data_IF_793289307460
#
_entry.id   IF_793289307460
#
_cell.length_a   1.000
_cell.length_b   1.000
_cell.length_c   1.000
_cell.angle_alpha   90.00
_cell.angle_beta   90.00
_cell.angle_gamma   90.00
#
_symmetry.space_group_name_H-M   'P 1'
#
loop_
_entity.id
_entity.type
_entity.pdbx_description
1 polymer ?
#
# COMPACT_ATOMS: atom_id res chain seq x y z
N UNK A 1 -10.12 8.69 -2.57
CA UNK A 1 -10.33 7.25 -2.10
C UNK A 1 -9.47 6.98 -1.20
N UNK A 2 -10.05 7.00 -0.28
CA UNK A 2 -8.65 6.15 0.92
C UNK A 2 -7.63 5.20 0.07
N UNK A 3 -6.79 4.91 0.74
CA UNK A 3 -5.35 3.79 0.39
C UNK A 3 -5.04 2.96 1.39
N UNK A 4 -5.12 1.78 1.53
CA UNK A 4 -4.68 0.80 2.09
C UNK A 4 -3.39 0.45 2.18
N UNK A 5 -2.15 0.69 2.68
CA UNK A 5 -1.09 -0.17 2.58
C UNK A 5 -0.80 -1.29 3.15
N UNK A 6 -0.80 -2.46 2.70
CA UNK A 6 -0.55 -4.10 2.91
C UNK A 6 0.68 -4.62 3.11
N UNK A 7 1.65 -4.94 4.24
CA UNK A 7 2.68 -5.41 4.61
C UNK A 7 2.62 -6.44 5.19
N UNK A 8 1.86 -7.92 5.00
CA UNK A 8 2.05 -8.97 6.44
C UNK A 8 2.95 -10.43 5.84
N UNK A 9 3.27 -10.97 6.87
CA UNK A 9 3.83 -12.30 6.09
C UNK A 9 3.41 -13.40 6.37
N UNK A 10 2.11 -13.36 7.75
CA UNK A 10 1.19 -14.00 7.66
C UNK A 10 -0.11 -13.75 6.94
N UNK A 11 -1.05 -14.17 5.81
CA UNK A 11 -2.05 -13.71 5.28
C UNK A 11 -3.55 -13.84 5.55
N UNK A 12 -3.06 -14.94 7.07
CA UNK A 12 -4.69 -14.99 7.24
C UNK A 12 -5.59 -14.28 7.91
N UNK A 13 -6.56 -14.69 7.11
CA UNK A 13 -7.90 -13.35 6.94
C UNK A 13 -7.94 -12.37 6.19
N UNK A 14 -6.49 -11.89 5.64
CA UNK A 14 -6.36 -10.89 4.34
C UNK A 14 -7.95 -10.67 3.42
N UNK A 15 -7.81 -11.86 3.08
CA UNK A 15 -8.72 -12.08 1.59
C UNK A 15 -10.27 -10.85 2.29
N UNK A 16 -10.83 -11.83 3.28
CA UNK A 16 -11.48 -11.65 4.02
C UNK A 16 -11.58 -10.16 4.11
N UNK A 17 -10.76 -9.10 4.70
CA UNK A 17 -10.55 -7.29 5.07
C UNK A 17 -10.14 -7.09 3.53
N UNK A 18 -9.83 -7.71 2.85
CA UNK A 18 -9.77 -6.50 1.76
C UNK A 18 -10.49 -6.49 0.86
N UNK A 19 -11.53 -7.57 0.76
CA UNK A 19 -12.46 -7.67 -0.02
C UNK A 19 -13.77 -6.71 0.68
N UNK A 20 -13.68 -6.60 2.13
CA UNK A 20 -15.00 -6.08 2.92
C UNK A 20 -14.31 -4.49 2.72
N UNK A 21 -13.03 -4.47 2.63
CA UNK A 21 -12.19 -2.71 2.56
C UNK A 21 -12.38 -2.06 1.47
N UNK A 22 -12.49 -2.90 0.18
CA UNK A 22 -12.70 -2.40 -1.43
C UNK A 22 -14.26 -2.46 -1.86
N UNK A 23 -14.85 -3.54 -1.49
CA UNK A 23 -16.50 -3.54 -1.64
C UNK A 23 -17.56 -2.54 -0.63
N UNK A 24 -17.26 -2.54 0.33
CA UNK A 24 -17.79 -1.56 1.09
C UNK A 24 -17.68 -0.13 1.39
N UNK A 25 -15.94 0.29 1.21
CA UNK A 25 -15.39 1.06 1.53
C UNK A 25 -14.77 2.04 0.52
N UNK A 26 -14.34 1.16 -0.66
CA UNK A 26 -13.78 1.48 -1.90
C UNK A 26 -12.65 1.69 -1.91
N UNK A 27 -11.76 1.27 -0.85
CA UNK A 27 -10.08 1.47 -0.33
C UNK A 27 -9.82 0.24 -1.92
N UNK A 28 -8.50 1.36 -2.36
CA UNK A 28 -7.42 1.03 -3.40
C UNK A 28 -6.26 0.31 -2.36
N UNK A 29 -5.46 -0.85 -2.87
CA UNK A 29 -4.22 -0.89 -2.23
C UNK A 29 -3.16 -0.60 -2.86
N UNK A 30 -2.26 -0.98 -1.81
CA UNK A 30 -0.71 -1.12 -2.42
C UNK A 30 0.11 -1.76 -1.46
N UNK A 31 0.80 -2.85 -1.81
CA UNK A 31 1.39 -3.59 -0.82
C UNK A 31 3.01 -3.74 -1.77
N UNK A 32 3.64 -4.55 -0.74
CA UNK A 32 4.71 -5.34 -0.80
C UNK A 32 4.48 -6.50 -1.68
N UNK A 33 5.54 -6.63 -2.70
CA UNK A 33 5.57 -7.89 -3.70
C UNK A 33 4.81 -9.35 -3.08
N UNK A 34 4.95 -9.84 -2.26
CA UNK A 34 4.34 -11.16 -1.90
C UNK A 34 2.61 -11.02 -1.20
N UNK A 35 2.60 -9.87 -0.98
CA UNK A 35 1.26 -9.40 -0.35
C UNK A 35 0.30 -9.14 -1.69
N UNK A 36 0.71 -8.25 -2.61
CA UNK A 36 0.42 -8.03 -3.78
C UNK A 36 -0.10 -8.96 -4.75
N UNK A 37 0.70 -9.71 -4.45
CA UNK A 37 0.56 -11.08 -5.44
C UNK A 37 -0.63 -11.74 -5.20
N UNK A 38 -0.76 -12.26 -4.16
CA UNK A 38 -1.77 -12.48 -3.03
C UNK A 38 -3.14 -11.65 -3.57
N UNK A 39 -2.69 -10.56 -2.98
CA UNK A 39 -4.52 -9.56 -3.23
C UNK A 39 -4.85 -9.83 -4.98
N UNK A 40 -4.01 -9.95 -5.71
CA UNK A 40 -4.69 -9.95 -6.82
C UNK A 40 -4.63 -10.96 -7.64
N UNK A 41 -4.33 -12.51 -6.90
CA UNK A 41 -4.88 -13.40 -7.08
C UNK A 41 -6.45 -13.97 -6.60
N UNK A 42 -6.74 -13.01 -5.43
CA UNK A 42 -8.18 -12.84 -5.21
C UNK A 42 -8.67 -11.85 -6.31
N UNK A 43 -8.35 -11.06 -6.81
CA UNK A 43 -9.03 -10.19 -7.87
C UNK A 43 -9.00 -8.88 -7.12
N UNK A 44 -8.52 -8.55 -6.02
CA UNK A 44 -8.37 -7.25 -5.54
C UNK A 44 -6.87 -6.07 -6.34
N UNK A 45 -7.81 -5.47 -7.10
CA UNK A 45 -6.66 -4.58 -7.06
C UNK A 45 -6.10 -3.74 -6.48
N UNK A 46 -4.62 -3.89 -6.96
CA UNK A 46 -3.35 -3.91 -5.65
C UNK A 46 -2.35 -3.24 -6.73
N UNK A 47 -1.91 -2.14 -6.16
CA UNK A 47 -0.60 -1.53 -6.74
C UNK A 47 0.68 -2.24 -6.10
N UNK A 48 2.10 -2.30 -6.42
CA UNK A 48 2.86 -2.69 -5.39
C UNK A 48 3.94 -1.67 -5.44
N UNK A 49 4.10 -1.62 -4.08
CA UNK A 49 5.13 -0.70 -3.27
C UNK A 49 6.17 -0.06 -4.56
N UNK A 50 6.63 -0.72 -5.40
CA UNK A 50 7.80 -0.25 -6.37
C UNK A 50 6.93 0.27 -7.16
N UNK A 51 5.89 0.46 -7.34
CA UNK A 51 5.13 1.37 -8.62
C UNK A 51 4.81 2.80 -8.64
N UNK A 52 4.87 3.07 -6.90
CA UNK A 52 4.91 3.97 -5.85
C UNK A 52 5.86 4.93 -5.75
N UNK A 53 6.76 4.14 -5.62
CA UNK A 53 8.01 4.82 -5.49
C UNK A 53 9.29 5.17 -6.69
N UNK A 54 8.73 4.33 -7.29
CA UNK A 54 9.93 4.27 -8.89
C UNK A 54 11.14 3.67 -8.34
N UNK A 55 11.11 3.40 -7.20
CA UNK A 55 12.60 2.87 -6.65
C UNK A 55 12.42 1.22 -6.63
N UNK A 56 13.90 0.66 -7.16
CA UNK A 56 13.59 -1.14 -7.08
C UNK A 56 14.18 -1.63 -6.10
N UNK A 57 13.54 -3.22 -5.90
CA UNK A 57 14.52 -4.19 -4.76
C UNK A 57 15.33 -4.66 -4.41
N UNK A 58 15.90 -3.54 -3.33
CA UNK A 58 17.53 -3.98 -3.17
C UNK A 58 17.46 -4.44 -1.78
N UNK A 59 18.85 -4.83 -1.59
CA UNK A 59 18.82 -5.85 -0.25
C UNK A 59 17.81 -6.53 -0.33
N UNK A 60 17.98 -7.61 -0.52
CA UNK A 60 16.80 -8.48 -0.30
C UNK A 60 15.01 -8.17 -0.11
N UNK A 61 14.77 -7.05 -0.27
CA UNK A 61 13.57 -6.40 0.18
C UNK A 61 13.85 -5.66 1.29
N UNK A 62 14.38 -5.30 1.89
CA UNK A 62 15.00 -4.55 3.29
C UNK A 62 14.94 -3.21 3.58
N UNK A 63 14.52 -2.28 2.28
CA UNK A 63 14.56 -1.08 2.22
C UNK A 63 13.51 -0.64 1.44
N UNK A 64 12.66 -1.61 0.85
CA UNK A 64 11.87 -0.99 -0.92
C UNK A 64 10.68 -0.38 0.16
N UNK A 65 10.53 -0.34 1.51
CA UNK A 65 9.19 0.69 2.02
C UNK A 65 9.67 1.98 2.65
N UNK A 66 11.27 1.93 2.82
CA UNK A 66 11.99 3.15 3.31
C UNK A 66 11.66 4.46 2.30
N UNK A 67 10.66 4.63 1.87
CA UNK A 67 11.07 6.08 0.86
C UNK A 67 9.79 7.02 1.08
N UNK A 68 10.01 8.14 0.90
CA UNK A 68 9.16 9.80 1.51
C UNK A 68 7.73 9.22 0.29
N UNK A 69 7.31 8.97 -0.53
CA UNK A 69 6.24 8.29 -1.17
C UNK A 69 5.59 7.50 -0.13
N UNK A 70 5.92 6.51 0.89
CA UNK A 70 5.03 5.93 1.28
C UNK A 70 4.92 6.77 2.77
N UNK A 71 5.96 7.27 3.27
CA UNK A 71 5.94 7.94 4.65
C UNK A 71 5.15 8.98 4.86
N UNK A 72 5.29 9.53 3.73
CA UNK A 72 4.65 11.14 3.87
C UNK A 72 3.21 10.60 3.51
N UNK A 73 2.55 9.58 3.00
CA UNK A 73 1.26 9.59 2.95
C UNK A 73 0.62 8.66 4.24
N UNK A 74 1.79 8.01 4.77
CA UNK A 74 1.09 8.06 6.66
C UNK A 74 1.05 8.78 7.67
N UNK A 75 2.11 9.79 7.13
CA UNK A 75 2.47 11.19 8.72
C UNK A 75 1.73 12.28 8.11
N UNK A 76 1.25 12.71 6.78
CA UNK A 76 0.83 13.75 6.80
C UNK A 76 -0.35 13.85 7.40
N UNK A 77 -0.75 15.08 8.35
CA UNK A 77 -1.70 15.92 8.77
C UNK A 77 -2.89 16.43 8.05
N UNK A 78 -3.56 16.27 8.87
CA UNK A 78 -4.86 17.25 7.80
C UNK A 78 -5.01 19.00 8.35
N UNK A 79 -3.82 18.73 7.93
CA UNK A 79 -3.26 20.63 7.67
C UNK A 79 -2.71 21.25 6.24
N UNK A 80 -3.01 22.33 6.14
CA UNK A 80 -2.75 23.07 4.36
C UNK A 80 -1.61 22.82 4.44
N UNK A 81 -0.61 23.08 5.13
CA UNK A 81 1.02 22.74 4.34
C UNK A 81 1.38 21.03 4.35
N UNK A 82 0.74 20.73 5.17
CA UNK A 82 1.31 19.49 4.62
C UNK A 82 0.66 18.15 3.91
N UNK A 83 -0.49 18.99 3.39
CA UNK A 83 -1.23 18.90 1.94
C UNK A 83 -0.84 19.12 0.63
N UNK A 84 -0.11 20.33 0.78
CA UNK A 84 0.51 20.87 -0.35
C UNK A 84 1.99 20.20 -0.51
N UNK A 85 2.65 19.74 0.16
CA UNK A 85 3.63 18.83 -0.17
C UNK A 85 3.52 17.49 -0.79
N UNK A 86 2.03 17.41 -0.78
CA UNK A 86 1.67 15.87 -0.89
C UNK A 86 1.07 15.92 -2.89
N UNK A 87 1.22 16.95 -3.31
CA UNK A 87 0.64 17.33 -4.60
C UNK A 87 1.54 16.70 -5.61
#
# INVERSE_FOLDING_TARGET
MPTALVSVSDKTGLDKLARDLQNKHGYKFIATTSTAKYLSELGVECKKVEEVTDFPEILGGRVKTLHPRVFAGILSRDLKEDKDCLA
#
